data_IF_633087675552
#
_entry.id   IF_633087675552
#
_cell.length_a   1.000
_cell.length_b   1.000
_cell.length_c   1.000
_cell.angle_alpha   90.00
_cell.angle_beta   90.00
_cell.angle_gamma   90.00
#
_symmetry.space_group_name_H-M   'P 1'
#
loop_
_entity.id
_entity.type
_entity.pdbx_description
1 polymer ?
#
# COMPACT_ATOMS: atom_id res chain seq x y z
N UNK A 1 36.44 23.82 19.43
CA UNK A 1 36.68 23.30 17.60
C UNK A 1 36.86 21.81 17.41
N UNK A 2 36.63 21.04 18.54
CA UNK A 2 36.33 19.26 18.23
C UNK A 2 34.92 19.01 17.82
N UNK A 3 33.59 19.51 18.66
CA UNK A 3 32.61 19.16 18.23
C UNK A 3 31.95 19.26 16.64
N UNK A 4 32.63 20.44 16.52
CA UNK A 4 32.10 20.75 15.15
C UNK A 4 32.65 19.58 13.72
N UNK A 5 33.48 18.71 14.35
CA UNK A 5 34.30 18.10 13.46
C UNK A 5 33.85 16.66 13.47
N UNK A 6 33.17 16.43 14.70
CA UNK A 6 33.03 15.28 14.85
C UNK A 6 31.08 14.89 14.38
N UNK A 7 30.54 16.00 14.50
CA UNK A 7 29.01 15.87 13.88
C UNK A 7 29.50 15.85 12.66
N UNK A 8 30.24 16.80 11.74
CA UNK A 8 30.43 16.58 10.14
C UNK A 8 31.06 14.80 9.68
N UNK A 9 31.76 14.56 10.16
CA UNK A 9 32.27 12.83 10.20
C UNK A 9 31.05 11.75 10.39
N UNK A 10 30.05 12.71 11.45
CA UNK A 10 29.22 11.81 11.43
C UNK A 10 27.96 11.70 10.39
N UNK A 11 27.67 12.76 9.57
CA UNK A 11 27.13 13.13 8.93
C UNK A 11 27.32 12.66 7.62
N UNK A 12 28.48 12.64 7.55
CA UNK A 12 29.14 11.98 6.21
C UNK A 12 29.11 10.86 5.84
N UNK A 13 28.93 9.76 7.24
CA UNK A 13 29.07 8.58 7.24
C UNK A 13 28.12 7.99 7.59
N UNK A 14 26.87 8.85 8.05
CA UNK A 14 25.32 8.23 7.54
C UNK A 14 24.99 8.43 5.69
N UNK A 15 25.28 9.73 5.59
CA UNK A 15 25.31 10.04 3.90
C UNK A 15 26.00 8.57 3.42
N UNK A 16 27.22 8.27 3.53
CA UNK A 16 27.65 7.23 3.00
C UNK A 16 26.98 5.88 3.24
N UNK A 17 26.39 5.79 4.22
CA UNK A 17 25.77 4.46 4.36
C UNK A 17 24.30 4.24 3.74
N UNK A 18 23.60 5.63 3.41
CA UNK A 18 22.19 5.66 2.78
C UNK A 18 22.47 5.49 1.33
N UNK A 19 23.82 5.93 1.07
CA UNK A 19 24.40 5.77 -0.82
C UNK A 19 24.10 4.16 -1.20
N UNK A 20 25.10 3.85 -0.19
CA UNK A 20 25.19 2.45 -0.18
C UNK A 20 24.05 1.91 -0.56
N UNK A 21 22.75 2.10 0.47
CA UNK A 21 21.62 1.32 0.40
C UNK A 21 20.80 1.78 -1.00
N UNK A 22 21.18 2.37 -1.70
CA UNK A 22 20.69 2.69 -3.05
C UNK A 22 21.29 1.53 -4.37
N UNK A 23 22.39 1.54 -3.70
CA UNK A 23 23.27 0.26 -5.10
C UNK A 23 22.07 -0.92 -4.62
N UNK A 24 22.20 -1.61 -3.09
CA UNK A 24 21.16 -2.48 -3.59
C UNK A 24 19.85 -2.71 -3.93
N UNK A 25 19.69 -1.37 -4.01
CA UNK A 25 18.28 -1.78 -4.79
C UNK A 25 18.28 -1.58 -6.41
N UNK A 26 19.75 -1.81 -6.66
CA UNK A 26 19.71 -1.97 -8.37
C UNK A 26 18.61 -3.50 -9.20
N UNK A 27 18.75 -4.63 -8.08
CA UNK A 27 17.73 -5.15 -8.98
C UNK A 27 16.31 -5.04 -9.26
N UNK A 28 15.55 -4.16 -8.01
CA UNK A 28 14.68 -3.05 -8.00
C UNK A 28 14.23 -3.00 -8.93
N UNK A 29 15.48 -1.87 -9.20
CA UNK A 29 15.39 -1.07 -10.68
C UNK A 29 15.34 -1.79 -12.04
N UNK A 30 15.77 -2.99 -12.13
CA UNK A 30 16.35 -3.43 -13.26
C UNK A 30 14.71 -3.93 -13.68
N UNK A 31 14.40 -4.49 -12.80
CA UNK A 31 13.15 -5.39 -12.75
C UNK A 31 11.57 -4.39 -13.44
N UNK A 32 11.90 -3.23 -12.10
CA UNK A 32 10.83 -2.25 -12.79
C UNK A 32 10.86 -1.77 -14.33
N UNK A 33 12.36 -1.50 -14.56
CA UNK A 33 12.92 -0.86 -15.63
C UNK A 33 13.08 -2.05 -16.74
N UNK A 34 12.43 -3.15 -16.91
CA UNK A 34 12.48 -4.02 -17.32
C UNK A 34 12.30 -4.13 -18.94
N UNK A 35 11.59 -2.87 -19.24
CA UNK A 35 11.39 -2.68 -20.54
C UNK A 35 11.84 -1.27 -21.53
N UNK A 36 13.05 -0.74 -20.05
CA UNK A 36 13.61 0.36 -20.93
C UNK A 36 15.18 0.06 -19.58
N UNK A 37 15.90 -0.80 -20.42
CA UNK A 37 16.85 -1.17 -19.46
C UNK A 37 18.56 -0.22 -19.54
N UNK A 38 18.35 0.42 -20.59
CA UNK A 38 19.01 2.24 -20.85
C UNK A 38 18.75 2.68 -20.06
N UNK A 39 17.78 3.10 -18.96
CA UNK A 39 17.10 3.55 -17.79
C UNK A 39 17.32 3.45 -16.55
N UNK A 40 18.45 2.11 -16.32
CA UNK A 40 18.58 2.00 -14.92
C UNK A 40 19.30 2.75 -14.25
N UNK A 41 20.34 3.07 -15.06
CA UNK A 41 21.84 3.56 -14.68
C UNK A 41 21.11 5.71 -14.27
N UNK A 42 20.28 5.89 -14.67
CA UNK A 42 20.11 7.67 -14.96
C UNK A 42 18.84 7.18 -13.55
N UNK A 43 18.19 6.48 -13.50
CA UNK A 43 17.02 6.23 -11.84
C UNK A 43 17.47 5.88 -11.08
N UNK A 44 18.97 5.33 -11.15
CA UNK A 44 19.85 5.11 -9.98
C UNK A 44 20.35 6.06 -9.24
N UNK A 45 20.84 7.37 -10.24
CA UNK A 45 21.94 8.11 -10.56
C UNK A 45 20.53 9.16 -9.63
N UNK A 46 19.64 9.06 -10.28
CA UNK A 46 18.50 10.39 -9.83
C UNK A 46 18.38 10.23 -8.28
N UNK A 47 18.15 8.42 -7.90
CA UNK A 47 17.43 8.22 -6.59
C UNK A 47 18.98 8.22 -5.89
N UNK A 48 20.53 8.25 -6.03
CA UNK A 48 20.97 9.15 -5.07
C UNK A 48 21.75 10.49 -4.82
N UNK A 49 20.74 11.40 -6.06
CA UNK A 49 20.84 12.63 -5.83
C UNK A 49 20.09 12.88 -5.10
N UNK A 50 18.04 12.58 -5.15
CA UNK A 50 17.33 12.33 -4.32
C UNK A 50 17.65 12.40 -2.82
N UNK A 51 18.46 10.94 -2.62
CA UNK A 51 18.72 10.40 -0.96
C UNK A 51 20.04 12.03 -0.63
N UNK A 52 20.47 12.11 -1.51
CA UNK A 52 22.00 12.89 -0.57
C UNK A 52 21.11 14.38 -0.55
N UNK A 53 20.02 14.59 -1.01
CA UNK A 53 19.22 16.42 -0.87
C UNK A 53 18.66 15.60 0.29
N UNK A 54 17.94 14.47 0.16
CA UNK A 54 17.63 14.69 1.72
C UNK A 54 17.92 13.71 3.32
N UNK A 55 18.92 13.49 2.62
CA UNK A 55 19.62 13.16 3.73
C UNK A 55 19.42 13.78 5.20
N UNK A 56 19.45 14.97 5.27
CA UNK A 56 19.27 15.34 6.44
C UNK A 56 17.88 15.25 7.31
N UNK A 57 16.78 14.26 6.33
CA UNK A 57 15.68 14.50 6.79
C UNK A 57 15.81 13.04 7.33
N UNK A 58 16.25 11.82 7.24
CA UNK A 58 16.32 10.34 7.51
C UNK A 58 16.55 10.55 9.08
N UNK A 59 15.91 10.05 9.94
CA UNK A 59 16.01 10.12 11.44
C UNK A 59 15.72 8.57 11.77
N UNK A 60 17.04 7.75 12.05
CA UNK A 60 17.07 6.35 12.65
C UNK A 60 16.58 5.49 13.52
N UNK A 61 15.13 6.54 13.97
CA UNK A 61 14.64 6.42 15.62
C UNK A 61 13.50 5.71 14.55
N UNK A 62 12.94 6.44 13.23
CA UNK A 62 11.70 6.14 12.76
C UNK A 62 11.81 5.47 11.64
N UNK A 63 12.95 4.58 11.36
CA UNK A 63 12.81 3.94 10.12
C UNK A 63 14.13 3.51 10.06
N UNK A 64 14.85 2.38 9.13
CA UNK A 64 15.96 1.92 8.83
C UNK A 64 17.04 2.71 7.46
N UNK A 65 17.82 2.89 7.52
CA UNK A 65 18.50 3.36 6.34
C UNK A 65 18.22 2.39 4.59
N UNK A 66 17.58 1.54 4.65
CA UNK A 66 16.66 0.74 3.85
C UNK A 66 15.35 1.15 3.46
N UNK A 67 14.38 1.51 4.75
CA UNK A 67 13.62 2.09 4.39
C UNK A 67 13.22 3.16 3.67
N UNK A 68 14.43 3.79 4.46
CA UNK A 68 13.89 5.36 3.90
C UNK A 68 14.62 5.53 2.47
N UNK A 69 15.64 4.68 2.10
CA UNK A 69 16.39 4.91 0.72
C UNK A 69 15.35 4.66 -0.69
N UNK A 70 15.00 3.34 0.25
CA UNK A 70 13.70 2.71 -0.41
C UNK A 70 12.63 3.39 -1.14
N UNK A 71 11.98 3.98 0.03
CA UNK A 71 10.69 5.04 -0.03
C UNK A 71 11.11 6.03 -1.31
N UNK A 72 12.12 6.42 -1.59
CA UNK A 72 12.80 7.42 -2.06
C UNK A 72 13.19 6.93 -3.67
N UNK A 73 13.92 5.77 -3.91
CA UNK A 73 14.15 5.06 -5.19
C UNK A 73 12.79 4.61 -5.91
N UNK A 74 11.59 3.73 -4.66
CA UNK A 74 10.55 3.77 -5.48
C UNK A 74 9.36 5.13 -6.29
N UNK A 75 9.76 6.18 -5.52
CA UNK A 75 8.96 7.09 -6.27
C UNK A 75 9.67 7.55 -7.31
N UNK A 76 11.37 7.75 -7.15
CA UNK A 76 11.97 7.78 -8.66
C UNK A 76 11.78 6.96 -9.89
N UNK A 77 11.35 5.31 -9.67
CA UNK A 77 11.39 4.68 -10.85
C UNK A 77 10.07 4.94 -11.01
N UNK A 78 8.65 5.02 -10.18
CA UNK A 78 7.20 5.19 -10.43
C UNK A 78 7.16 6.66 -11.21
N UNK A 79 7.74 8.01 -11.27
CA UNK A 79 7.34 9.06 -11.96
C UNK A 79 8.39 8.40 -13.15
N UNK A 80 9.55 7.79 -13.02
CA UNK A 80 10.08 7.62 -15.15
C UNK A 80 9.35 6.29 -15.27
N UNK A 81 8.77 5.48 -14.59
CA UNK A 81 7.77 4.59 -15.62
C UNK A 81 6.54 5.66 -16.20
N UNK A 82 6.32 5.98 -15.39
CA UNK A 82 5.09 6.69 -15.66
C UNK A 82 5.55 7.75 -17.32
N UNK A 83 6.41 8.94 -16.91
CA UNK A 83 7.33 9.31 -17.84
C UNK A 83 7.12 8.93 -19.33
N UNK A 84 7.58 7.52 -18.87
CA UNK A 84 8.03 7.04 -20.48
C UNK A 84 6.98 6.20 -21.15
N UNK A 85 5.78 5.82 -20.39
CA UNK A 85 4.25 5.59 -20.60
C UNK A 85 3.96 6.25 -21.73
N UNK A 86 3.74 7.99 -20.90
CA UNK A 86 3.38 9.07 -21.55
C UNK A 86 3.76 9.37 -23.17
N UNK A 87 5.60 9.06 -22.72
CA UNK A 87 6.11 9.17 -23.97
C UNK A 87 5.91 7.88 -25.38
N UNK A 88 5.36 7.20 -25.14
CA UNK A 88 5.10 5.91 -25.67
C UNK A 88 3.80 6.09 -26.06
N UNK A 89 3.08 7.00 -25.69
CA UNK A 89 1.84 7.27 -26.25
C UNK A 89 2.09 8.47 -27.45
N UNK A 90 2.59 7.92 -27.95
CA UNK A 90 2.22 9.26 -30.09
C UNK A 90 1.20 8.64 -29.89
N UNK A 91 -0.17 8.97 -29.10
CA UNK A 91 -1.27 9.74 -29.49
C UNK A 91 -1.45 10.39 -30.50
N UNK A 92 -1.93 10.00 -31.92
CA UNK A 92 -2.13 11.12 -32.76
C UNK A 92 -3.02 12.54 -32.22
N UNK A 93 -2.48 13.99 -32.70
CA UNK A 93 -3.00 15.16 -32.61
C UNK A 93 -4.45 15.19 -32.57
N UNK A 94 -5.33 14.24 -32.03
CA UNK A 94 -6.51 14.54 -31.95
C UNK A 94 -7.41 14.23 -30.99
N UNK A 95 -6.34 13.69 -29.88
CA UNK A 95 -6.88 13.58 -28.52
C UNK A 95 -6.76 14.69 -27.42
N UNK A 96 -7.91 15.44 -26.83
CA UNK A 96 -7.55 16.18 -26.19
C UNK A 96 -7.03 15.59 -24.74
N UNK A 97 -5.66 16.07 -24.74
CA UNK A 97 -4.90 15.32 -23.38
C UNK A 97 -5.54 15.88 -22.16
N UNK A 98 -6.21 14.67 -21.27
CA UNK A 98 -6.79 15.10 -19.81
C UNK A 98 -5.98 15.09 -19.33
N UNK A 99 -4.78 15.31 -19.18
CA UNK A 99 -3.26 15.40 -18.71
C UNK A 99 -3.35 16.78 -17.76
N UNK A 100 -4.56 17.15 -18.09
CA UNK A 100 -4.44 18.87 -16.23
C UNK A 100 -4.83 18.34 -15.30
N UNK A 101 -4.19 17.19 -14.69
CA UNK A 101 -4.25 16.91 -13.24
C UNK A 101 -3.90 18.10 -12.57
N UNK A 102 -4.25 19.12 -12.14
CA UNK A 102 -3.95 19.74 -11.57
C UNK A 102 -2.48 19.72 -10.15
N UNK A 103 -1.79 20.40 -9.91
CA UNK A 103 -0.85 19.54 -9.13
C UNK A 103 -1.33 20.08 -7.95
N UNK A 104 -2.61 20.33 -7.34
CA UNK A 104 -3.18 20.56 -6.18
C UNK A 104 -4.09 18.74 -5.76
N UNK A 105 -4.48 18.40 -7.41
CA UNK A 105 -5.24 17.08 -7.04
C UNK A 105 -3.95 16.39 -7.14
N UNK A 106 -2.87 15.98 -7.67
CA UNK A 106 -2.07 15.21 -7.66
C UNK A 106 -1.44 15.70 -6.60
N UNK A 107 -1.12 15.97 -5.33
CA UNK A 107 -1.29 16.33 -3.88
C UNK A 107 -2.16 15.79 -3.58
N UNK A 108 -3.38 15.99 -3.63
CA UNK A 108 -4.41 15.36 -2.56
C UNK A 108 -4.63 14.25 -3.17
N UNK A 109 -4.54 13.07 -4.16
CA UNK A 109 -4.78 12.00 -4.35
C UNK A 109 -3.16 11.27 -3.45
N UNK A 110 -2.26 12.30 -3.53
CA UNK A 110 -1.07 11.49 -2.21
C UNK A 110 -1.52 11.70 -1.26
N UNK A 111 -2.06 12.82 -0.69
CA UNK A 111 -2.58 12.83 0.81
C UNK A 111 -3.38 11.70 1.43
N UNK A 112 -4.26 11.01 0.24
CA UNK A 112 -5.50 10.24 0.50
C UNK A 112 -4.81 8.81 0.46
N UNK A 113 -3.79 8.31 -0.68
CA UNK A 113 -2.94 7.27 -0.79
C UNK A 113 -2.26 7.03 0.96
N UNK A 114 -1.23 7.80 1.01
CA UNK A 114 -0.81 7.79 2.78
C UNK A 114 -1.59 7.57 3.45
N UNK A 115 -2.72 7.96 3.86
CA UNK A 115 -4.07 7.79 4.71
C UNK A 115 -4.33 6.69 4.58
N UNK A 116 -5.10 6.42 3.61
CA UNK A 116 -5.55 5.24 3.47
C UNK A 116 -4.18 3.72 3.76
N UNK A 117 -3.00 4.48 3.24
CA UNK A 117 -1.73 3.28 3.76
C UNK A 117 -1.96 2.80 5.05
N UNK A 118 -1.57 3.97 5.72
CA UNK A 118 -1.34 4.29 7.49
C UNK A 118 -2.57 3.73 7.96
N UNK A 119 -3.96 3.19 8.06
CA UNK A 119 -5.11 2.76 8.18
C UNK A 119 -5.06 1.35 7.98
N UNK A 120 -4.82 1.43 6.63
CA UNK A 120 -5.03 -0.67 6.12
C UNK A 120 -3.88 -1.07 7.60
N UNK A 121 -2.36 -0.53 7.07
CA UNK A 121 -1.52 -1.14 7.89
C UNK A 121 -2.08 -1.17 9.73
N UNK A 122 -2.71 -0.16 10.14
CA UNK A 122 -2.59 -0.19 11.61
C UNK A 122 -3.57 -1.49 11.79
N UNK A 123 -5.01 -1.65 10.73
CA UNK A 123 -5.97 -2.73 11.10
C UNK A 123 -5.39 -4.32 10.23
N UNK A 124 -4.29 -4.46 9.50
CA UNK A 124 -3.91 -5.97 9.15
C UNK A 124 -2.44 -6.32 10.37
N UNK A 125 -1.94 -4.75 10.72
CA UNK A 125 -1.14 -5.75 11.47
C UNK A 125 0.40 -6.02 11.20
N UNK A 126 1.51 -5.74 11.88
CA UNK A 126 2.79 -5.57 11.52
C UNK A 126 2.91 -7.20 10.79
N UNK A 127 3.07 -8.28 11.04
CA UNK A 127 3.78 -9.37 10.33
C UNK A 127 2.66 -9.45 9.22
N UNK A 128 1.19 -9.00 9.00
CA UNK A 128 0.74 -9.80 7.60
C UNK A 128 1.21 -8.38 6.65
N UNK A 129 1.42 -7.23 7.45
CA UNK A 129 1.65 -5.88 6.59
C UNK A 129 3.11 -6.31 5.94
N UNK A 130 3.92 -6.91 6.70
CA UNK A 130 5.42 -7.38 6.19
C UNK A 130 5.43 -7.77 5.12
N UNK A 131 4.44 -9.21 5.68
CA UNK A 131 4.41 -9.81 4.28
C UNK A 131 3.87 -9.41 3.04
N UNK A 132 3.02 -8.72 3.15
CA UNK A 132 2.72 -8.07 1.59
C UNK A 132 3.65 -7.06 1.53
N UNK A 133 4.41 -6.07 1.71
CA UNK A 133 5.57 -5.22 1.55
C UNK A 133 6.29 -6.57 0.97
N UNK A 134 7.24 -7.26 1.29
CA UNK A 134 7.68 -8.25 0.74
C UNK A 134 7.22 -8.87 -0.48
N UNK A 135 6.38 -9.40 -0.66
CA UNK A 135 5.32 -10.07 -1.94
C UNK A 135 5.31 -8.53 -2.92
N UNK A 136 5.17 -7.42 -2.60
CA UNK A 136 5.30 -5.99 -3.35
C UNK A 136 6.28 -6.18 -4.09
N UNK A 137 7.83 -5.68 -3.13
CA UNK A 137 8.93 -6.06 -3.58
C UNK A 137 9.43 -7.27 -3.99
N UNK A 138 8.78 -8.27 -3.66
CA UNK A 138 9.44 -9.82 -4.83
C UNK A 138 8.60 -9.50 -5.90
N UNK A 139 7.89 -8.47 -6.65
CA UNK A 139 7.25 -8.74 -7.60
C UNK A 139 5.94 -9.64 -7.74
N UNK A 140 5.09 -9.73 -6.52
CA UNK A 140 4.31 -10.82 -6.81
C UNK A 140 4.71 -12.52 -6.42
N UNK A 141 6.16 -12.61 -6.37
CA UNK A 141 6.92 -13.82 -6.18
C UNK A 141 6.52 -14.39 -5.29
N UNK A 142 5.83 -15.41 -5.13
CA UNK A 142 5.20 -16.15 -4.10
C UNK A 142 5.98 -16.86 -3.18
N UNK A 143 6.34 -17.76 -4.13
CA UNK A 143 7.63 -19.09 -4.08
C UNK A 143 8.79 -17.89 -2.87
N UNK A 144 9.14 -17.46 -3.40
CA UNK A 144 10.34 -16.74 -2.80
C UNK A 144 9.58 -16.26 -1.48
N UNK A 145 8.36 -15.31 -1.35
CA UNK A 145 8.45 -14.92 -0.23
C UNK A 145 7.62 -15.52 1.14
N UNK A 146 7.05 -16.81 0.82
CA UNK A 146 6.54 -18.01 1.30
C UNK A 146 7.60 -18.35 1.73
N UNK A 147 8.57 -18.83 1.03
CA UNK A 147 9.63 -19.54 1.86
C UNK A 147 10.69 -18.43 2.81
N UNK A 148 10.65 -17.25 2.31
CA UNK A 148 11.94 -15.97 3.21
C UNK A 148 10.48 -15.89 4.74
N UNK A 149 9.25 -16.02 4.79
CA UNK A 149 8.28 -16.20 5.89
C UNK A 149 8.21 -17.46 6.62
N UNK A 150 8.40 -18.48 5.55
CA UNK A 150 8.72 -19.94 6.50
C UNK A 150 6.65 -20.38 6.71
N UNK A 151 6.10 -19.78 5.37
CA UNK A 151 4.90 -19.99 5.58
C UNK A 151 4.31 -20.86 4.00
N UNK A 152 3.18 -21.67 4.10
CA UNK A 152 2.86 -22.13 3.00
C UNK A 152 2.28 -21.18 1.94
N UNK A 153 2.47 -21.59 0.70
CA UNK A 153 1.71 -20.38 -0.47
C UNK A 153 0.22 -20.33 0.00
N UNK A 154 -0.53 -21.16 0.56
CA UNK A 154 -1.65 -21.00 0.56
C UNK A 154 -1.98 -20.21 2.13
N UNK A 155 -0.92 -19.84 2.86
CA UNK A 155 -1.42 -19.05 3.85
C UNK A 155 -0.49 -17.80 3.56
N UNK A 156 0.06 -17.55 2.63
CA UNK A 156 0.84 -16.39 1.85
C UNK A 156 -1.02 -15.68 1.14
N UNK A 157 -1.10 -16.56 0.11
CA UNK A 157 -2.20 -16.03 -0.12
C UNK A 157 -3.47 -15.52 1.03
N UNK A 158 -3.70 -16.16 1.92
CA UNK A 158 -4.93 -15.85 2.73
C UNK A 158 -4.39 -15.07 3.53
N UNK A 159 -3.55 -13.96 3.65
CA UNK A 159 -2.88 -13.07 4.34
C UNK A 159 -2.96 -12.19 2.84
N UNK A 160 -2.94 -12.38 2.29
CA UNK A 160 -3.23 -11.14 1.09
C UNK A 160 -4.78 -10.99 0.76
N UNK A 161 -5.28 -12.20 0.63
CA UNK A 161 -6.70 -11.97 0.78
C UNK A 161 -7.26 -11.11 1.70
N UNK A 162 -6.70 -11.40 2.87
CA UNK A 162 -7.06 -10.18 4.70
C UNK A 162 -6.66 -9.37 3.64
N UNK A 163 -5.68 -8.81 3.48
CA UNK A 163 -5.21 -7.29 3.42
C UNK A 163 -5.77 -6.94 2.28
N UNK A 164 -6.41 -7.03 1.24
CA UNK A 164 -6.90 -7.01 0.29
C UNK A 164 -8.49 -6.33 0.71
N UNK A 165 -9.00 -7.33 1.11
CA UNK A 165 -10.21 -6.98 1.93
C UNK A 165 -10.27 -5.99 2.61
N UNK A 166 -9.55 -5.77 3.51
CA UNK A 166 -9.09 -4.68 4.54
C UNK A 166 -8.71 -3.67 3.76
N UNK A 167 -7.97 -3.12 2.72
CA UNK A 167 -7.59 -2.00 2.10
C UNK A 167 -8.95 -1.56 1.54
N UNK A 168 -9.91 -2.32 0.33
CA UNK A 168 -11.31 -2.15 0.45
C UNK A 168 -11.91 -1.61 0.72
N UNK A 169 -12.27 -2.41 2.20
CA UNK A 169 -13.50 -1.65 3.54
C UNK A 169 -12.60 -0.26 3.57
N UNK A 170 -11.69 -0.19 3.84
CA UNK A 170 -11.35 1.36 4.41
C UNK A 170 -11.19 1.94 3.77
N UNK A 171 -10.75 1.62 2.14
CA UNK A 171 -11.30 2.41 1.03
C UNK A 171 -12.61 3.23 0.85
N UNK A 172 -13.36 2.44 0.73
CA UNK A 172 -15.05 2.78 1.30
C UNK A 172 -15.50 3.64 1.85
N UNK A 173 -14.84 3.31 3.30
CA UNK A 173 -15.30 3.99 4.35
C UNK A 173 -14.70 5.21 4.26
N UNK A 174 -13.42 5.79 3.73
CA UNK A 174 -12.95 7.03 3.96
C UNK A 174 -13.64 8.05 2.49
N UNK A 175 -14.27 6.93 1.23
CA UNK A 175 -15.28 7.51 0.11
C UNK A 175 -16.39 8.11 0.97
N UNK A 176 -17.39 6.98 1.80
CA UNK A 176 -18.11 7.43 2.30
C UNK A 176 -18.13 8.64 3.31
N UNK A 177 -17.25 8.30 4.08
CA UNK A 177 -17.08 10.10 4.74
C UNK A 177 -16.62 10.76 4.37
N UNK A 178 -15.92 11.35 2.98
CA UNK A 178 -15.50 12.31 2.58
C UNK A 178 -16.58 13.04 1.57
N UNK A 179 -17.59 11.81 1.41
CA UNK A 179 -18.96 12.47 0.66
C UNK A 179 -19.78 12.89 1.88
N UNK A 180 -19.62 12.73 3.12
CA UNK A 180 -20.29 13.49 4.25
C UNK A 180 -21.84 12.45 4.69
N UNK A 181 -21.46 11.34 4.62
CA UNK A 181 -22.66 9.99 4.47
C UNK A 181 -22.29 9.64 6.28
N UNK A 182 -24.19 9.73 6.91
CA UNK A 182 -24.25 9.44 7.76
C UNK A 182 -24.06 8.28 8.40
N UNK A 183 -22.79 7.88 9.62
CA UNK A 183 -22.74 6.33 10.10
C UNK A 183 -23.90 6.07 10.16
N UNK A 184 -24.45 4.99 9.66
CA UNK A 184 -25.81 4.14 9.79
C UNK A 184 -25.41 2.43 9.72
N UNK A 185 -26.34 1.77 9.85
CA UNK A 185 -25.66 0.48 9.57
C UNK A 185 -25.74 0.05 8.22
N UNK A 186 -26.60 0.46 7.26
CA UNK A 186 -26.74 0.73 5.89
C UNK A 186 -25.28 1.35 5.05
N UNK A 187 -24.59 2.52 5.30
CA UNK A 187 -23.50 2.88 5.09
C UNK A 187 -22.67 2.06 5.67
N UNK A 188 -22.37 1.36 6.69
CA UNK A 188 -20.87 0.43 7.10
C UNK A 188 -21.01 -0.57 6.62
N UNK A 189 -22.33 -1.49 6.29
CA UNK A 189 -22.72 -2.69 4.96
C UNK A 189 -21.86 -2.75 4.10
N UNK A 190 -22.58 -1.01 2.94
CA UNK A 190 -22.19 -0.46 1.92
C UNK A 190 -20.44 -0.68 1.92
N UNK A 191 -19.86 -0.28 2.93
CA UNK A 191 -18.24 -0.65 2.49
C UNK A 191 -17.91 -2.10 2.79
N UNK A 192 -18.24 -2.93 2.93
CA UNK A 192 -17.86 -3.96 3.06
C UNK A 192 -17.87 -4.79 1.44
N UNK A 193 -16.70 -5.15 0.92
CA UNK A 193 -16.56 -5.79 -0.22
C UNK A 193 -17.51 -6.88 -0.83
N UNK A 194 -18.05 -6.48 -1.65
CA UNK A 194 -18.73 -7.37 -2.72
C UNK A 194 -18.22 -8.75 -2.63
N UNK A 195 -16.88 -8.52 -3.35
CA UNK A 195 -16.35 -9.85 -3.71
C UNK A 195 -15.93 -10.70 -2.21
N UNK A 196 -16.31 -12.07 -2.98
CA UNK A 196 -16.51 -13.28 -1.92
C UNK A 196 -17.63 -13.80 -1.00
N UNK A 197 -18.63 -12.29 -1.10
CA UNK A 197 -20.40 -12.37 -0.72
C UNK A 197 -20.18 -12.01 0.86
N UNK A 198 -18.80 -11.28 1.01
CA UNK A 198 -19.10 -10.28 2.72
C UNK A 198 -19.99 -9.81 2.95
N UNK A 199 -20.07 -8.76 1.43
CA UNK A 199 -21.46 -8.29 1.79
C UNK A 199 -22.79 -8.52 2.22
N UNK A 200 -22.98 -9.35 1.24
CA UNK A 200 -24.37 -10.29 1.65
C UNK A 200 -24.16 -11.05 2.98
N UNK A 201 -23.34 -11.43 3.31
CA UNK A 201 -23.26 -12.25 4.74
C UNK A 201 -23.23 -10.82 5.76
N UNK A 202 -22.90 -9.57 5.44
CA UNK A 202 -22.63 -8.67 6.31
C UNK A 202 -24.40 -7.64 6.88
N UNK A 203 -25.15 -8.27 5.55
CA UNK A 203 -26.60 -7.77 5.51
C UNK A 203 -27.78 -9.09 6.41
N UNK A 204 -27.08 -9.95 6.46
CA UNK A 204 -27.53 -11.08 7.51
C UNK A 204 -26.81 -11.17 8.86
N UNK A 205 -26.06 -10.23 8.88
CA UNK A 205 -25.10 -10.71 10.12
C UNK A 205 -26.40 -10.97 11.50
N UNK A 206 -27.31 -10.53 11.78
CA UNK A 206 -28.23 -11.40 12.43
C UNK A 206 -28.31 -12.50 12.48
N UNK A 207 -28.36 -13.20 11.65
CA UNK A 207 -28.90 -14.18 11.37
C UNK A 207 -28.22 -15.63 11.81
N UNK A 208 -28.20 -17.07 12.22
CA UNK A 208 -27.17 -17.83 12.31
C UNK A 208 -27.03 -18.54 11.14
N UNK A 209 -25.32 -19.14 11.64
CA UNK A 209 -24.65 -19.76 10.35
C UNK A 209 -25.41 -20.68 9.73
N UNK A 210 -26.51 -21.65 10.01
CA UNK A 210 -27.08 -22.35 9.29
C UNK A 210 -27.98 -21.66 8.02
N UNK A 211 -28.59 -20.46 8.96
CA UNK A 211 -29.79 -19.87 8.00
C UNK A 211 -28.91 -19.07 6.78
N UNK A 212 -27.98 -18.47 7.34
CA UNK A 212 -26.95 -17.92 6.35
C UNK A 212 -26.73 -18.97 5.38
N UNK A 213 -25.83 -20.27 5.54
CA UNK A 213 -25.57 -21.27 4.77
C UNK A 213 -26.82 -21.66 3.61
N UNK A 214 -28.31 -21.53 4.33
CA UNK A 214 -28.82 -22.11 3.45
C UNK A 214 -29.99 -21.31 2.41
N UNK A 215 -29.41 -20.03 2.64
CA UNK A 215 -29.82 -18.44 1.58
C UNK A 215 -28.60 -18.19 0.99
N UNK A 216 -27.49 -18.69 1.42
CA UNK A 216 -26.22 -18.66 0.42
C UNK A 216 -25.95 -19.97 -0.68
N UNK A 217 -26.48 -21.05 -0.31
CA UNK A 217 -26.13 -22.39 -0.92
C UNK A 217 -25.04 -22.87 -0.45
N UNK A 218 -24.14 -22.39 0.74
CA UNK A 218 -22.51 -22.58 1.27
C UNK A 218 -22.80 -24.01 1.87
N UNK A 219 -21.50 -24.06 2.78
CA UNK A 219 -21.33 -25.39 3.43
C UNK A 219 -21.47 -24.55 4.73
N UNK A 220 -22.31 -24.88 5.99
CA UNK A 220 -22.03 -23.96 7.07
C UNK A 220 -20.77 -23.92 7.64
N UNK A 221 -20.26 -24.91 7.41
CA UNK A 221 -18.26 -24.50 7.97
C UNK A 221 -17.40 -22.71 7.09
N UNK A 222 -18.12 -23.17 6.02
CA UNK A 222 -17.88 -21.69 5.20
C UNK A 222 -18.99 -20.49 5.31
N UNK A 223 -20.04 -20.93 5.87
CA UNK A 223 -20.71 -19.26 6.53
C UNK A 223 -20.41 -18.36 7.79
N UNK A 224 -19.71 -20.14 8.77
CA UNK A 224 -19.06 -19.38 10.07
C UNK A 224 -17.85 -18.65 9.52
N UNK A 225 -17.12 -19.24 8.79
CA UNK A 225 -15.84 -18.42 8.14
C UNK A 225 -16.23 -16.97 7.56
N UNK A 226 -17.10 -16.87 6.77
CA UNK A 226 -17.57 -15.54 5.89
C UNK A 226 -17.79 -14.68 7.46
N UNK A 227 -19.43 -15.20 8.13
CA UNK A 227 -19.43 -14.83 9.30
C UNK A 227 -18.04 -13.91 10.12
N UNK A 228 -17.55 -14.74 10.11
CA UNK A 228 -16.21 -13.99 10.90
C UNK A 228 -15.41 -13.12 10.13
N UNK A 229 -15.28 -12.97 9.04
CA UNK A 229 -14.46 -12.33 8.41
C UNK A 229 -15.33 -11.02 8.15
N UNK A 230 -16.86 -10.87 7.86
CA UNK A 230 -17.96 -9.82 7.70
C UNK A 230 -17.80 -9.09 8.91
N UNK A 231 -17.94 -9.55 10.28
CA UNK A 231 -18.01 -8.91 10.99
C UNK A 231 -16.59 -8.29 11.49
N UNK A 232 -15.81 -8.63 11.26
CA UNK A 232 -13.88 -7.89 11.16
C UNK A 232 -14.37 -6.42 10.45
N UNK A 233 -14.51 -6.94 8.96
CA UNK A 233 -14.86 -5.76 8.04
C UNK A 233 -15.58 -4.59 8.47
N UNK A 234 -16.71 -5.17 8.78
CA UNK A 234 -17.87 -4.28 9.45
C UNK A 234 -17.37 -3.36 10.39
N UNK A 235 -16.54 -3.78 11.43
CA UNK A 235 -15.83 -3.30 12.84
C UNK A 235 -14.76 -2.26 12.23
N UNK A 236 -13.99 -2.60 10.98
CA UNK A 236 -13.00 -1.67 10.71
C UNK A 236 -13.58 -0.38 9.59
N UNK A 237 -14.95 -0.80 9.01
CA UNK A 237 -15.54 0.68 8.29
C UNK A 237 -16.26 1.41 9.29
N UNK A 238 -16.81 0.71 10.40
CA UNK A 238 -17.26 1.20 11.39
C UNK A 238 -16.12 2.59 12.17
N UNK A 239 -14.77 1.85 12.62
CA UNK A 239 -14.09 2.66 13.36
C UNK A 239 -13.12 3.75 12.34
N UNK A 240 -13.15 3.47 11.07
CA UNK A 240 -12.67 4.25 10.03
C UNK A 240 -13.59 5.53 10.07
N UNK A 241 -15.15 5.17 9.82
CA UNK A 241 -16.18 6.62 9.93
C UNK A 241 -16.32 7.04 10.65
N UNK A 242 -15.90 6.69 12.17
CA UNK A 242 -15.98 7.48 13.51
C UNK A 242 -14.68 8.03 13.61
N UNK A 243 -13.58 7.63 13.29
CA UNK A 243 -11.92 8.02 13.36
C UNK A 243 -12.69 9.90 12.86
N UNK A 244 -13.09 9.59 11.14
CA UNK A 244 -13.15 10.63 10.24
C UNK A 244 -13.93 11.48 10.64
N UNK A 245 -15.32 10.99 11.34
CA UNK A 245 -16.15 12.23 11.85
C UNK A 245 -15.93 13.00 12.90
N UNK A 246 -14.90 12.59 13.99
CA UNK A 246 -14.10 13.12 15.19
C UNK A 246 -12.56 13.82 14.16
N UNK A 247 -12.19 13.58 13.24
CA UNK A 247 -11.20 14.79 12.87
C UNK A 247 -11.94 16.33 12.37
#
# INVERSE_FOLDING_TARGET
MAEGTQLRTRADARLTELLREVDTLLPYVRLQLRGWPNEVDTVLQLARETVWHRSSRYDPERGSPHAFVFGITRNVVLREVARKHVAMDDVPDDVESDTDVDPLDALIRRFDAHRWMVLVADFVGPSDWQVISDLSLANGDVDLVADAHQMSKRGLRSVHDRVCQTARTVLAALAAADAGLPITGSVIVSCVPEVGGFREVAEMISDDANTIAETLQIHPGSARARIATAKRLLMIARVVLEQEAAA
#
